data_IF_441534212040
#
_entry.id   IF_441534212040
#
_cell.length_a   1.000
_cell.length_b   1.000
_cell.length_c   1.000
_cell.angle_alpha   90.00
_cell.angle_beta   90.00
_cell.angle_gamma   90.00
#
_symmetry.space_group_name_H-M   'P 1'
#
loop_
_entity.id
_entity.type
_entity.pdbx_description
1 polymer ?
#
# COMPACT_ATOMS: atom_id res chain seq x y z
N UNK A 1 -7.85 0.70 -11.12
CA UNK A 1 -8.16 1.23 -9.43
C UNK A 1 -9.24 2.28 -8.76
N UNK A 2 -9.91 2.42 -7.79
CA UNK A 2 -10.72 3.37 -7.75
C UNK A 2 -10.02 4.76 -7.80
N UNK A 3 -9.60 5.64 -7.91
CA UNK A 3 -9.05 6.86 -7.66
C UNK A 3 -9.44 7.37 -6.59
N UNK A 4 -10.50 7.24 -6.24
CA UNK A 4 -11.16 7.21 -5.10
C UNK A 4 -10.52 6.76 -3.93
N UNK A 5 -9.67 5.89 -3.90
CA UNK A 5 -8.98 5.11 -2.71
C UNK A 5 -7.48 5.74 -2.63
N UNK A 6 -7.06 6.51 -3.42
CA UNK A 6 -5.95 7.07 -3.65
C UNK A 6 -5.98 8.50 -2.24
N UNK A 7 -4.92 8.32 -1.46
CA UNK A 7 -4.55 9.45 -0.97
C UNK A 7 -2.69 10.13 -1.05
N UNK A 8 -2.33 11.27 -1.10
CA UNK A 8 -0.90 11.61 -0.96
C UNK A 8 -0.30 10.96 -0.17
N UNK A 9 0.92 10.46 -0.33
CA UNK A 9 2.39 9.54 0.21
C UNK A 9 1.94 8.00 -0.22
N UNK A 10 0.81 7.41 -1.14
CA UNK A 10 0.47 6.62 -1.29
C UNK A 10 1.41 5.94 -2.16
N UNK A 11 2.13 4.42 -2.17
CA UNK A 11 3.15 4.20 -3.33
C UNK A 11 2.15 3.56 -4.00
N UNK A 12 2.43 3.69 -5.29
CA UNK A 12 1.91 3.06 -6.84
C UNK A 12 3.00 2.54 -7.81
N UNK A 13 2.65 1.74 -8.88
CA UNK A 13 3.03 1.72 -9.99
C UNK A 13 2.25 2.68 -11.26
N UNK A 14 2.67 2.91 -12.48
CA UNK A 14 2.38 2.90 -13.50
C UNK A 14 2.50 1.84 -14.50
N UNK A 15 1.19 1.71 -15.68
CA UNK A 15 1.55 1.05 -16.81
C UNK A 15 1.24 1.63 -18.05
N UNK A 16 1.94 2.35 -18.57
CA UNK A 16 1.73 3.44 -19.59
C UNK A 16 2.81 3.58 -20.66
N UNK A 17 3.08 1.50 -21.01
CA UNK A 17 4.48 1.00 -21.27
C UNK A 17 4.58 2.34 -23.06
N UNK A 18 3.46 2.37 -23.30
CA UNK A 18 3.09 3.41 -24.82
C UNK A 18 3.97 4.68 -24.57
N UNK A 19 4.02 5.37 -23.64
CA UNK A 19 4.17 6.93 -23.23
C UNK A 19 5.77 6.93 -22.79
N UNK A 20 5.86 6.10 -21.32
CA UNK A 20 6.53 6.14 -20.62
C UNK A 20 6.75 4.53 -20.15
N UNK A 21 7.59 3.94 -21.17
CA UNK A 21 8.52 2.54 -21.21
C UNK A 21 9.18 2.66 -19.56
N UNK A 22 10.10 3.09 -19.52
CA UNK A 22 11.34 3.16 -18.66
C UNK A 22 10.34 3.66 -17.47
N UNK A 23 9.50 4.10 -17.22
CA UNK A 23 8.76 3.91 -16.04
C UNK A 23 7.85 2.98 -15.42
N UNK A 24 7.32 2.38 -16.81
CA UNK A 24 6.18 1.48 -16.53
C UNK A 24 7.05 0.16 -15.35
N UNK A 25 5.88 0.36 -14.01
CA UNK A 25 6.64 -1.24 -13.33
C UNK A 25 7.48 -0.14 -11.93
N UNK A 26 7.53 1.05 -12.46
CA UNK A 26 8.75 1.49 -11.10
C UNK A 26 7.92 1.84 -10.08
N UNK A 27 8.23 2.06 -8.98
CA UNK A 27 7.52 3.06 -7.97
C UNK A 27 7.68 4.25 -7.70
N UNK A 28 6.78 4.60 -7.76
CA UNK A 28 6.15 6.41 -7.12
C UNK A 28 5.30 6.60 -5.72
N UNK A 29 5.48 7.83 -5.66
CA UNK A 29 4.55 8.40 -4.59
C UNK A 29 3.59 9.46 -4.74
N UNK A 30 2.41 8.91 -4.34
CA UNK A 30 1.22 9.96 -4.70
C UNK A 30 1.70 11.42 -4.18
N UNK A 31 1.66 12.51 -5.24
CA UNK A 31 1.88 14.20 -4.88
C UNK A 31 0.88 14.93 -4.75
N UNK A 32 -0.24 14.60 -5.75
CA UNK A 32 -1.10 15.24 -6.11
C UNK A 32 -2.19 14.72 -6.56
N UNK A 33 -3.10 14.70 -6.70
CA UNK A 33 -4.54 14.59 -6.95
C UNK A 33 -5.51 15.34 -7.27
N UNK A 34 -6.08 15.30 -8.70
CA UNK A 34 -7.32 15.86 -8.92
C UNK A 34 -7.83 14.92 -10.24
N UNK A 35 -9.37 15.66 -10.41
CA UNK A 35 -10.24 14.69 -10.95
C UNK A 35 -10.01 13.91 -12.76
N UNK A 36 -8.65 14.31 -13.02
CA UNK A 36 -8.33 13.92 -14.39
C UNK A 36 -7.10 13.63 -14.52
N UNK A 37 -5.96 14.12 -13.07
CA UNK A 37 -4.78 13.97 -13.08
C UNK A 37 -4.20 13.47 -11.90
N UNK A 38 -3.46 12.22 -11.96
CA UNK A 38 -2.20 12.02 -10.49
C UNK A 38 -1.05 12.55 -10.81
N UNK A 39 -0.57 13.48 -10.09
CA UNK A 39 1.03 13.88 -9.73
C UNK A 39 2.06 12.89 -9.22
N UNK A 40 2.69 11.64 -9.61
CA UNK A 40 3.70 11.26 -8.91
C UNK A 40 4.88 11.04 -9.27
N UNK A 41 5.75 11.01 -7.83
CA UNK A 41 7.23 11.53 -8.08
C UNK A 41 8.17 10.25 -7.57
N UNK A 42 9.56 10.14 -8.55
CA UNK A 42 10.14 9.56 -7.82
C UNK A 42 11.85 10.29 -7.62
N UNK A 43 11.08 10.65 -6.02
CA UNK A 43 12.36 11.21 -5.34
C UNK A 43 12.62 13.13 -6.14
N UNK A 44 13.51 13.24 -7.42
CA UNK A 44 13.84 14.37 -7.82
C UNK A 44 13.18 14.73 -8.90
N UNK A 45 12.15 13.68 -9.36
CA UNK A 45 12.10 13.76 -10.67
C UNK A 45 10.02 13.34 -10.36
N UNK A 46 9.05 14.18 -11.07
CA UNK A 46 7.78 14.38 -10.98
C UNK A 46 7.07 14.78 -12.09
N UNK A 47 6.06 13.87 -12.45
CA UNK A 47 5.10 14.19 -13.16
C UNK A 47 3.85 14.04 -13.34
N UNK A 48 2.59 14.36 -14.16
CA UNK A 48 1.18 14.10 -14.31
C UNK A 48 0.63 12.71 -15.36
N UNK A 49 0.19 11.61 -14.46
CA UNK A 49 -0.39 10.31 -15.35
C UNK A 49 -2.01 10.45 -15.15
N UNK A 50 -2.55 9.66 -15.97
CA UNK A 50 -3.75 9.73 -16.14
C UNK A 50 -3.79 8.37 -15.01
N UNK A 51 -5.63 8.81 -14.25
CA UNK A 51 -6.39 7.66 -13.33
C UNK A 51 -5.70 6.10 -13.98
N UNK A 52 -5.92 5.91 -15.15
CA UNK A 52 -6.29 4.11 -15.59
C UNK A 52 -4.83 3.73 -15.39
N UNK A 53 -3.58 4.57 -16.07
CA UNK A 53 -2.26 3.75 -15.97
C UNK A 53 -1.77 3.89 -14.90
N UNK A 54 -2.48 4.71 -13.13
CA UNK A 54 -2.16 3.77 -11.88
C UNK A 54 -2.51 2.44 -11.98
N UNK A 55 -1.38 1.33 -11.35
CA UNK A 55 -1.37 0.33 -11.18
C UNK A 55 -1.54 0.17 -9.14
N UNK A 56 -2.64 -0.40 -8.49
CA UNK A 56 -2.12 -0.61 -7.35
C UNK A 56 -1.24 -2.00 -7.54
N UNK A 57 0.00 -1.74 -6.21
CA UNK A 57 0.34 -2.45 -5.86
C UNK A 57 0.03 -3.66 -5.48
N UNK A 58 0.50 -4.96 -5.46
CA UNK A 58 -0.24 -6.21 -4.31
C UNK A 58 0.35 -6.23 -2.82
N UNK A 59 -0.50 -6.64 -2.17
CA UNK A 59 -0.16 -6.50 -0.93
C UNK A 59 0.53 -7.94 -0.70
N UNK A 60 1.83 -8.04 -0.19
CA UNK A 60 2.06 -9.35 0.23
C UNK A 60 3.35 -9.28 1.38
N UNK A 61 3.94 -10.54 1.79
CA UNK A 61 4.22 -10.43 3.02
C UNK A 61 6.19 -9.90 2.49
N UNK A 62 6.61 -9.35 1.79
CA UNK A 62 7.73 -8.74 1.72
C UNK A 62 7.39 -7.30 1.46
N UNK A 63 5.94 -6.31 1.28
CA UNK A 63 6.06 -5.39 1.47
C UNK A 63 5.80 -5.09 3.06
N UNK A 64 5.42 -5.65 3.67
CA UNK A 64 5.05 -5.89 5.18
C UNK A 64 6.48 -5.45 5.75
N UNK A 65 7.30 -6.58 5.20
CA UNK A 65 9.11 -6.19 5.69
C UNK A 65 9.54 -5.31 5.34
N UNK A 66 9.31 -4.83 4.54
CA UNK A 66 9.71 -3.38 3.71
C UNK A 66 9.25 -2.20 4.72
N UNK A 67 7.88 -2.15 4.93
CA UNK A 67 7.29 -0.86 5.94
C UNK A 67 8.45 -1.50 7.56
N UNK A 68 8.51 -2.14 7.76
CA UNK A 68 9.24 -2.52 9.21
C UNK A 68 8.54 -3.83 9.97
N UNK A 69 7.18 -3.82 9.62
CA UNK A 69 6.78 -5.33 10.06
C UNK A 69 7.18 -6.24 10.45
N UNK A 70 7.06 -6.89 11.84
CA UNK A 70 7.77 -8.00 12.33
C UNK A 70 6.71 -9.43 12.34
N UNK A 71 7.03 -9.90 11.64
CA UNK A 71 6.62 -11.18 12.47
C UNK A 71 6.39 -11.89 13.96
N UNK A 72 5.12 -11.85 14.87
CA UNK A 72 5.07 -11.96 15.78
C UNK A 72 5.55 -13.87 16.04
N UNK A 73 6.45 -13.76 16.83
CA UNK A 73 7.20 -15.26 17.07
C UNK A 73 6.06 -16.35 17.44
N UNK A 74 5.05 -16.16 18.04
CA UNK A 74 4.17 -17.39 18.19
C UNK A 74 2.76 -17.39 17.89
N UNK A 75 2.39 -16.30 16.67
CA UNK A 75 1.17 -16.28 16.00
C UNK A 75 0.98 -16.17 14.42
N UNK A 76 0.00 -15.97 13.98
CA UNK A 76 -0.51 -15.88 12.49
C UNK A 76 -0.58 -14.65 11.81
N UNK A 77 0.48 -13.77 12.91
CA UNK A 77 0.10 -12.19 12.53
C UNK A 77 1.35 -11.51 12.67
N UNK A 78 1.05 -10.06 12.33
CA UNK A 78 2.59 -9.22 11.90
C UNK A 78 2.23 -7.79 13.20
N UNK A 79 3.06 -7.76 13.71
CA UNK A 79 3.29 -6.72 15.16
C UNK A 79 4.18 -5.50 14.58
N UNK A 80 3.89 -4.30 14.73
CA UNK A 80 4.94 -3.96 15.49
C UNK A 80 5.73 -2.82 14.40
N UNK A 81 5.26 -1.58 14.05
CA UNK A 81 5.21 -0.15 13.49
C UNK A 81 4.64 1.11 14.56
N UNK A 82 3.17 0.35 14.95
CA UNK A 82 2.21 1.49 15.82
C UNK A 82 2.00 1.12 17.29
N UNK A 83 3.06 0.47 17.77
CA UNK A 83 2.95 0.35 19.64
C UNK A 83 2.13 -0.40 19.90
N UNK A 84 1.80 -1.33 18.72
CA UNK A 84 0.31 -2.67 18.70
C UNK A 84 -0.58 -2.01 18.29
N UNK A 85 -0.85 -0.81 17.64
CA UNK A 85 -2.05 0.08 17.18
C UNK A 85 -2.61 -0.53 15.46
N UNK A 86 -1.73 -1.36 15.16
CA UNK A 86 -2.15 -2.02 14.11
C UNK A 86 -1.29 -3.53 14.34
N UNK A 87 -2.36 -4.12 14.27
CA UNK A 87 -2.47 -5.69 14.36
C UNK A 87 -2.85 -6.47 12.85
N UNK A 88 -2.27 -6.82 11.94
CA UNK A 88 -2.89 -7.64 10.76
C UNK A 88 -2.33 -8.93 11.25
N UNK A 89 -3.49 -9.59 10.69
CA UNK A 89 -3.56 -11.36 10.38
C UNK A 89 -3.30 -11.75 9.21
N UNK A 90 -2.65 -13.17 8.89
CA UNK A 90 -2.78 -14.11 7.86
C UNK A 90 -4.18 -14.54 8.08
N UNK A 91 -4.82 -14.39 6.82
CA UNK A 91 -6.22 -15.15 6.84
C UNK A 91 -5.90 -16.37 5.41
N UNK A 92 -6.18 -17.55 5.47
CA UNK A 92 -6.11 -18.76 4.85
C UNK A 92 -7.08 -18.43 3.80
N UNK A 93 -7.46 -19.23 2.86
CA UNK A 93 -7.98 -18.57 1.48
C UNK A 93 -8.04 -19.66 0.90
N UNK A 94 -8.44 -19.98 -0.46
CA UNK A 94 -8.94 -21.11 -1.56
C UNK A 94 -7.80 -20.24 -2.57
N UNK A 95 -7.31 -19.66 -2.37
CA UNK A 95 -6.14 -18.43 -3.54
C UNK A 95 -5.42 -18.37 -2.89
N UNK A 96 -4.92 -19.13 -1.95
CA UNK A 96 -3.62 -18.66 -1.16
C UNK A 96 -3.79 -17.84 0.00
N UNK A 97 -3.18 -16.58 0.90
CA UNK A 97 -3.09 -16.01 2.23
C UNK A 97 -3.35 -14.37 1.86
N UNK A 98 -4.41 -13.70 2.43
CA UNK A 98 -4.56 -12.58 2.29
C UNK A 98 -4.21 -12.25 3.97
N UNK A 99 -4.07 -10.37 3.82
CA UNK A 99 -3.57 -10.11 4.93
C UNK A 99 -5.13 -9.04 5.45
N UNK A 100 -5.30 -9.54 6.69
CA UNK A 100 -6.74 -8.86 6.85
C UNK A 100 -6.25 -7.71 8.40
N UNK A 101 -7.12 -6.70 8.52
CA UNK A 101 -7.26 -5.93 9.92
C UNK A 101 -8.52 -5.60 10.64
N UNK A 102 -8.22 -6.14 12.07
CA UNK A 102 -9.67 -6.50 12.82
C UNK A 102 -10.54 -7.22 13.05
N UNK A 103 -10.74 -8.26 13.94
CA UNK A 103 -11.43 -9.43 13.93
C UNK A 103 -13.21 -9.18 15.15
N UNK A 104 -13.62 -8.25 14.65
CA UNK A 104 -15.06 -7.73 15.84
C UNK A 104 -15.85 -8.47 15.70
N UNK A 105 -16.45 -8.74 14.11
CA UNK A 105 -17.78 -9.27 14.08
C UNK A 105 -17.49 -10.82 12.90
N UNK A 106 -17.01 -11.88 13.28
CA UNK A 106 -16.53 -12.82 12.27
C UNK A 106 -16.37 -12.20 10.79
N UNK A 107 -16.06 -10.84 10.12
CA UNK A 107 -15.92 -10.34 9.40
C UNK A 107 -14.52 -10.06 8.77
N UNK A 108 -13.41 -10.71 8.27
CA UNK A 108 -12.41 -10.10 8.05
C UNK A 108 -12.18 -8.90 7.05
N UNK A 109 -11.62 -7.76 7.28
CA UNK A 109 -11.25 -6.62 6.55
C UNK A 109 -10.23 -6.97 5.73
N UNK A 110 -10.01 -7.36 4.32
CA UNK A 110 -8.84 -7.63 3.61
C UNK A 110 -8.54 -6.36 3.22
N UNK A 111 -6.75 -6.24 3.54
CA UNK A 111 -5.86 -5.76 2.53
C UNK A 111 -5.32 -6.12 1.61
N UNK A 112 -5.92 -5.79 0.56
CA UNK A 112 -4.95 -6.43 -1.03
C UNK A 112 -3.94 -5.56 -1.51
N UNK A 113 -3.87 -4.26 -1.57
CA UNK A 113 -3.05 -3.77 -1.62
C UNK A 113 -2.58 -2.41 -0.70
N UNK A 114 -1.04 -2.40 -1.24
CA UNK A 114 -0.11 -1.48 -0.53
C UNK A 114 -0.86 -0.15 -0.01
N UNK A 115 -1.56 0.53 -0.90
CA UNK A 115 -2.43 1.66 -0.52
C UNK A 115 -3.20 1.44 0.62
N UNK A 116 -4.03 0.51 0.45
CA UNK A 116 -4.89 0.60 1.31
C UNK A 116 -4.16 0.00 2.85
N UNK A 117 -2.93 -0.24 3.34
CA UNK A 117 -2.19 -0.64 4.31
C UNK A 117 -1.57 0.77 4.61
N UNK A 118 -1.42 1.30 3.65
CA UNK A 118 -0.57 3.03 4.03
C UNK A 118 -1.78 4.02 4.13
N UNK A 119 -3.41 3.88 4.09
CA UNK A 119 -4.34 4.61 4.18
C UNK A 119 -4.64 4.44 5.88
N UNK A 120 -5.30 2.85 5.80
CA UNK A 120 -5.03 2.23 7.51
C UNK A 120 -4.41 2.54 8.19
N UNK A 121 -3.00 2.69 7.90
CA UNK A 121 -1.95 2.95 8.95
C UNK A 121 -1.94 4.78 9.10
N UNK A 122 -2.13 5.39 8.07
CA UNK A 122 -2.48 7.16 8.31
C UNK A 122 -3.59 7.28 9.16
N UNK A 123 -4.41 6.87 9.23
CA UNK A 123 -5.69 6.87 9.84
C UNK A 123 -5.62 6.21 10.81
N UNK A 124 -4.96 5.18 11.30
CA UNK A 124 -4.90 4.93 13.04
C UNK A 124 -3.68 5.72 13.70
N UNK A 125 -2.45 6.15 12.73
CA UNK A 125 -1.26 7.05 13.50
C UNK A 125 -1.16 7.93 12.91
N UNK A 126 -1.59 8.81 12.48
CA UNK A 126 -1.83 10.47 11.90
C UNK A 126 -0.05 10.64 10.76
N UNK A 127 0.44 9.46 10.95
CA UNK A 127 1.56 9.81 10.11
C UNK A 127 1.73 8.75 8.62
N UNK A 128 2.96 9.07 7.92
CA UNK A 128 2.90 8.21 6.56
C UNK A 128 3.60 6.61 7.09
N UNK A 129 3.13 5.38 6.32
CA UNK A 129 3.71 4.94 6.41
C UNK A 129 4.59 4.79 5.10
N UNK A 130 5.69 4.56 5.60
CA UNK A 130 7.23 5.16 4.77
C UNK A 130 8.07 3.56 4.59
N UNK A 131 8.45 3.06 3.40
CA UNK A 131 10.08 2.04 3.50
C UNK A 131 10.61 2.21 5.17
N UNK A 132 10.94 1.25 5.51
CA UNK A 132 12.16 1.16 6.77
C UNK A 132 13.27 1.74 5.86
N UNK A 133 14.03 2.54 6.38
CA UNK A 133 15.45 2.82 6.19
C UNK A 133 16.28 1.61 6.83
N UNK A 134 16.52 0.77 5.36
CA UNK A 134 17.42 -0.68 6.31
C UNK A 134 18.92 0.07 5.93
#
# INVERSE_FOLDING_TARGET
MNQNELRLGNIVTINNVKHRPNESGNLFLVVGISDSNIRISSGTYDFGQLPDFIVPIKLTEDWLVKFGFKRVSCGIGWDEISNGIVQLNEVPTNKGKLIAFNYATDKYNYLKYVHQLQNLYFILCGVELQLSST
#
